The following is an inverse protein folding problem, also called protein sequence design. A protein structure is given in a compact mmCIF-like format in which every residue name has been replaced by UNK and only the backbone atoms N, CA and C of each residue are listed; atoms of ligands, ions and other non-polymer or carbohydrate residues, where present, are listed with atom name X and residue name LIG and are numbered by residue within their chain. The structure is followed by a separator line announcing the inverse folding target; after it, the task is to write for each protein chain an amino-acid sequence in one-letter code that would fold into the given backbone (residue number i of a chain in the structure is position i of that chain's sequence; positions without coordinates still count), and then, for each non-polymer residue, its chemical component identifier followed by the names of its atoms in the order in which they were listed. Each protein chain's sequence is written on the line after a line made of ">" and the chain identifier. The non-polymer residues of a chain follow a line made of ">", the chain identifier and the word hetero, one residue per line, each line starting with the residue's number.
data_IF_817112878284
#
_entry.id   IF_817112878284
#
_cell.length_a   1.000
_cell.length_b   1.000
_cell.length_c   1.000
_cell.angle_alpha   90.00
_cell.angle_beta   90.00
_cell.angle_gamma   90.00
#
_symmetry.space_group_name_H-M   'P 1'
#
loop_
_entity.id
_entity.type
_entity.pdbx_description
1 polymer ?
#
# COMPACT_ATOMS: atom_id res chain seq x y z
N UNK A 1 10.42 3.25 -3.95
CA UNK A 1 8.90 3.15 -4.40
C UNK A 1 7.82 3.12 -6.18
N UNK A 2 7.98 4.64 -5.85
CA UNK A 2 7.00 5.13 -6.80
C UNK A 2 7.68 4.45 -8.50
N UNK A 3 8.91 4.82 -8.41
CA UNK A 3 9.42 4.24 -9.90
C UNK A 3 9.38 2.67 -9.87
N UNK A 4 9.47 1.59 -8.57
CA UNK A 4 9.34 0.74 -8.87
C UNK A 4 7.74 -0.01 -8.83
N UNK A 5 6.89 1.06 -8.72
CA UNK A 5 5.69 0.17 -9.03
C UNK A 5 5.40 0.88 -10.66
N UNK A 6 5.70 1.81 -10.87
CA UNK A 6 5.67 2.09 -11.97
C UNK A 6 6.32 1.30 -13.15
N UNK A 7 7.22 0.36 -13.05
CA UNK A 7 8.32 -0.79 -13.70
C UNK A 7 7.29 -2.10 -13.60
N UNK A 8 6.58 -2.16 -12.53
CA UNK A 8 5.48 -3.25 -12.49
C UNK A 8 4.37 -3.20 -13.15
N UNK A 9 4.05 -1.69 -14.27
CA UNK A 9 2.89 -1.86 -14.61
C UNK A 9 1.76 -0.85 -14.07
N UNK A 10 2.00 -0.30 -12.89
CA UNK A 10 1.17 0.24 -11.93
C UNK A 10 1.19 2.24 -12.23
N UNK A 11 -0.23 1.93 -12.60
CA UNK A 11 -0.56 3.46 -12.66
C UNK A 11 -0.66 4.06 -11.07
N UNK A 12 0.34 4.93 -10.84
CA UNK A 12 0.08 5.76 -9.71
C UNK A 12 -1.19 7.08 -9.62
N UNK A 13 -2.26 6.95 -9.00
CA UNK A 13 -3.49 7.27 -8.95
C UNK A 13 -3.23 8.70 -8.00
N UNK A 14 -2.56 8.45 -6.39
CA UNK A 14 -2.54 9.51 -5.41
C UNK A 14 -1.85 9.15 -5.16
N UNK A 15 -0.53 9.90 -3.80
CA UNK A 15 0.29 9.59 -2.59
C UNK A 15 -0.42 10.72 -1.96
N UNK A 16 0.48 9.95 -0.70
CA UNK A 16 -0.18 11.02 0.86
C UNK A 16 -0.98 11.40 0.79
N UNK A 17 -2.40 10.63 0.52
CA UNK A 17 -3.43 10.82 0.17
C UNK A 17 -4.64 10.71 1.69
N UNK A 18 -4.57 12.35 2.22
CA UNK A 18 -5.10 12.63 2.93
C UNK A 18 -6.85 11.82 3.14
N UNK A 19 -7.37 11.17 3.94
CA UNK A 19 -9.23 10.67 3.78
C UNK A 19 -9.17 11.47 5.36
N UNK A 20 -10.61 11.31 5.07
CA UNK A 20 -10.96 11.61 6.77
C UNK A 20 -10.49 10.57 7.86
N UNK A 21 -10.25 9.14 7.48
CA UNK A 21 -10.27 8.19 7.58
C UNK A 21 -9.13 7.73 8.34
N UNK A 22 -8.17 8.01 7.52
CA UNK A 22 -6.40 7.83 7.44
C UNK A 22 -5.87 8.41 6.27
N UNK A 23 -4.30 8.63 6.19
CA UNK A 23 -3.91 8.98 5.29
C UNK A 23 -3.33 7.72 4.50
N UNK A 24 -3.16 7.88 3.11
CA UNK A 24 -3.20 6.24 2.32
C UNK A 24 -1.70 6.82 2.10
N UNK A 25 -0.23 6.26 1.80
CA UNK A 25 0.64 6.72 1.21
C UNK A 25 1.11 6.42 -0.05
N UNK A 26 0.62 5.53 -0.66
CA UNK A 26 0.04 5.30 -2.73
C UNK A 26 -1.26 4.47 -2.73
N UNK A 27 -1.95 5.22 -3.51
CA UNK A 27 -2.80 4.42 -4.20
C UNK A 27 -2.60 4.13 -5.92
N UNK A 28 -2.53 3.15 -6.37
CA UNK A 28 -2.14 2.76 -7.61
C UNK A 28 -3.40 1.91 -8.43
N UNK A 29 -3.65 2.00 -9.55
CA UNK A 29 -3.62 1.25 -10.35
C UNK A 29 -3.59 -0.22 -11.01
N UNK A 30 -3.79 -1.54 -11.13
CA UNK A 30 -3.02 -2.58 -11.88
C UNK A 30 -3.40 -2.40 -13.26
N UNK A 31 -2.67 -3.18 -14.35
CA UNK A 31 -3.54 -3.15 -15.41
C UNK A 31 -4.53 -3.94 -15.53
N UNK A 32 -4.99 -5.11 -14.68
CA UNK A 32 -6.02 -5.64 -14.62
C UNK A 32 -7.67 -4.87 -13.98
N UNK A 33 -7.32 -3.49 -13.79
CA UNK A 33 -8.43 -2.98 -13.63
C UNK A 33 -8.31 -3.00 -11.87
N UNK A 34 -7.40 -3.14 -11.30
CA UNK A 34 -7.61 -3.07 -9.62
C UNK A 34 -7.24 -1.83 -9.00
N UNK A 35 -7.94 -1.59 -8.04
CA UNK A 35 -6.93 -0.14 -7.36
C UNK A 35 -6.66 -1.27 -5.96
N UNK A 36 -4.78 -0.67 -5.98
CA UNK A 36 -3.87 -1.10 -4.80
C UNK A 36 -3.50 0.12 -4.04
N UNK A 37 -3.87 -0.28 -2.46
CA UNK A 37 -3.92 0.38 -1.60
C UNK A 37 -2.04 -0.20 -0.82
N UNK A 38 -1.40 0.39 -1.13
CA UNK A 38 0.39 0.81 -0.81
C UNK A 38 0.30 1.51 0.87
N UNK A 39 1.35 0.75 1.58
CA UNK A 39 1.24 1.17 3.12
C UNK A 39 2.57 1.23 3.33
N UNK A 40 3.79 2.28 2.86
CA UNK A 40 5.31 1.83 2.72
C UNK A 40 6.00 2.00 3.90
N UNK A 41 6.90 1.12 4.23
CA UNK A 41 7.48 1.10 5.74
C UNK A 41 9.22 1.20 4.93
N UNK A 42 9.86 1.46 5.68
CA UNK A 42 11.30 1.55 5.35
C UNK A 42 11.87 0.91 6.42
N UNK A 43 12.66 -0.06 6.48
CA UNK A 43 13.48 -1.13 6.90
C UNK A 43 15.26 -1.13 6.51
N UNK A 44 16.00 -1.23 7.74
CA UNK A 44 17.05 -1.23 7.36
C UNK A 44 17.96 -2.04 6.57
N UNK A 45 17.24 -3.96 7.24
CA UNK A 45 17.17 -5.06 6.48
C UNK A 45 16.17 -5.79 6.57
N UNK A 46 15.81 -6.70 5.60
CA UNK A 46 15.17 -7.63 5.43
C UNK A 46 14.80 -8.99 6.69
N UNK A 47 16.10 -9.54 6.80
CA UNK A 47 16.11 -10.22 8.01
C UNK A 47 15.41 -10.41 9.21
N UNK A 48 14.96 -9.24 9.60
CA UNK A 48 14.25 -9.33 10.95
C UNK A 48 12.68 -8.74 10.70
N UNK A 49 11.54 -9.69 9.20
CA UNK A 49 10.37 -8.90 9.19
C UNK A 49 9.68 -10.00 9.89
N UNK A 50 9.93 -9.77 11.34
CA UNK A 50 8.86 -10.30 12.21
C UNK A 50 7.47 -8.55 12.11
N UNK A 51 6.69 -9.29 11.02
CA UNK A 51 5.45 -8.38 10.17
C UNK A 51 4.09 -8.88 11.41
N UNK A 52 4.58 -7.88 12.57
CA UNK A 52 3.46 -7.85 13.33
C UNK A 52 2.66 -6.33 13.15
N UNK A 53 1.64 -6.20 12.40
CA UNK A 53 0.84 -5.21 12.31
C UNK A 53 0.01 -5.35 13.59
N UNK A 54 0.08 -3.92 14.09
CA UNK A 54 -0.45 -3.55 15.41
C UNK A 54 -1.95 -3.11 14.94
N UNK A 55 -2.76 -3.59 16.43
CA UNK A 55 -4.53 -3.47 15.55
C UNK A 55 -4.57 -1.97 15.49
N UNK A 56 -4.15 -0.91 15.63
CA UNK A 56 -3.99 0.46 15.47
C UNK A 56 -4.38 0.61 14.06
N UNK A 57 -2.86 0.18 13.43
CA UNK A 57 -2.53 0.15 11.79
C UNK A 57 -3.59 -0.49 11.58
N UNK A 58 -3.80 -2.00 11.56
CA UNK A 58 -4.74 -2.74 10.66
C UNK A 58 -6.61 -2.00 11.02
N UNK A 59 -6.73 -1.28 12.16
CA UNK A 59 -7.62 -0.51 11.81
C UNK A 59 -7.87 0.44 10.92
N UNK A 60 -6.92 1.44 10.99
CA UNK A 60 -6.44 2.63 10.15
C UNK A 60 -6.67 1.98 8.04
N UNK A 61 -6.07 0.90 8.02
CA UNK A 61 -5.58 0.47 7.05
C UNK A 61 -7.46 -0.10 6.37
N UNK A 62 -8.21 -0.56 7.16
CA UNK A 62 -9.47 -1.52 7.21
C UNK A 62 -10.30 -0.14 6.66
N UNK A 63 -10.29 0.93 7.80
CA UNK A 63 -10.78 2.08 7.30
C UNK A 63 -10.61 2.94 5.97
N UNK A 64 -9.32 3.03 5.56
CA UNK A 64 -8.75 3.63 4.26
C UNK A 64 -9.56 2.52 3.27
N UNK A 65 -9.38 0.81 3.04
CA UNK A 65 -9.83 0.19 2.16
C UNK A 65 -11.79 0.48 2.30
N UNK A 66 -12.30 0.81 2.81
CA UNK A 66 -13.53 0.83 3.05
C UNK A 66 -13.89 2.12 2.19
N UNK A 67 -12.89 3.22 2.61
CA UNK A 67 -13.46 4.78 1.57
C UNK A 67 -12.75 4.47 0.45
N UNK A 68 -11.87 3.92 0.20
CA UNK A 68 -11.29 3.20 -1.33
C UNK A 68 -12.70 2.66 -1.98
N UNK A 69 -13.12 1.90 -1.36
CA UNK A 69 -13.90 1.41 -1.98
C UNK A 69 -15.81 1.28 -2.01
N UNK A 70 -15.60 2.55 -1.27
CA UNK A 70 -17.01 3.12 -1.64
C UNK A 70 -16.68 3.91 -2.86
N UNK A 71 -15.45 4.65 -3.17
CA UNK A 71 -15.12 5.40 -4.44
C UNK A 71 -15.16 4.75 -5.74
N UNK A 72 -15.08 3.61 -5.34
CA UNK A 72 -15.21 2.78 -6.79
C UNK A 72 -15.84 0.90 -7.05
N UNK A 73 -15.95 1.22 -7.99
CA UNK A 73 -16.70 -0.63 -8.43
C UNK A 73 -15.54 -1.04 -9.16
N UNK A 74 -14.10 -0.86 -8.81
CA UNK A 74 -12.98 -1.92 -9.52
C UNK A 74 -12.87 -2.89 -7.98
N UNK A 75 -12.11 -3.96 -8.01
CA UNK A 75 -11.82 -4.21 -6.66
C UNK A 75 -10.44 -3.64 -6.05
N UNK A 76 -10.51 -3.77 -5.01
CA UNK A 76 -9.58 -2.65 -3.84
C UNK A 76 -8.82 -3.66 -3.07
N UNK A 77 -7.30 -3.65 -2.97
CA UNK A 77 -6.12 -4.24 -2.47
C UNK A 77 -5.51 -3.63 -1.82
N UNK A 78 -5.44 -4.30 -0.27
CA UNK A 78 -4.23 -3.69 0.34
C UNK A 78 -2.62 -4.38 0.45
N UNK A 79 -1.96 -3.43 0.21
CA UNK A 79 -0.36 -4.29 0.95
C UNK A 79 0.55 -3.23 1.66
N UNK A 80 1.05 -4.18 1.89
CA UNK A 80 2.39 -3.16 2.80
C UNK A 80 3.48 -3.52 1.51
N UNK A 81 4.52 -2.38 1.80
CA UNK A 81 5.74 -1.95 0.63
C UNK A 81 6.90 -1.90 1.95
N UNK A 82 7.71 -2.67 1.42
CA UNK A 82 8.73 -2.60 2.30
C UNK A 82 10.32 -1.76 1.74
N UNK A 83 10.66 -1.16 2.05
CA UNK A 83 11.85 -0.54 1.49
C UNK A 83 13.11 -0.73 2.04
N UNK A 84 13.82 -1.37 1.57
CA UNK A 84 15.47 -1.09 2.54
C UNK A 84 16.07 -0.07 2.36
N UNK A 85 17.10 0.13 2.78
CA UNK A 85 18.21 1.19 2.58
C UNK A 85 19.00 1.35 1.02
N UNK A 86 18.79 0.03 0.13
CA UNK A 86 19.62 -0.20 -1.15
C UNK A 86 18.32 -0.33 -1.88
N UNK A 87 16.96 0.31 -1.76
CA UNK A 87 16.09 0.61 -2.61
C UNK A 87 15.65 -0.82 -3.48
N UNK A 88 15.66 -2.00 -2.62
CA UNK A 88 15.05 -3.11 -2.95
C UNK A 88 13.50 -2.76 -2.41
N UNK A 89 12.56 -3.59 -3.01
CA UNK A 89 11.10 -3.27 -2.72
C UNK A 89 10.78 -4.61 -2.48
N UNK A 90 9.99 -4.96 -0.94
CA UNK A 90 9.60 -6.18 -0.69
C UNK A 90 7.62 -6.09 -0.68
N UNK A 91 7.02 -6.12 -1.31
CA UNK A 91 5.30 -6.38 -0.93
C UNK A 91 4.66 -7.62 -0.30
N UNK A 92 4.27 -7.18 0.80
CA UNK A 92 3.78 -8.63 1.56
C UNK A 92 2.00 -8.06 1.28
N UNK A 93 1.04 -8.90 0.64
CA UNK A 93 -0.29 -9.15 0.33
C UNK A 93 -1.02 -9.94 1.56
N UNK A 94 -1.97 -9.71 1.52
CA UNK A 94 -3.18 -10.30 2.53
C UNK A 94 -2.64 -10.53 3.88
N UNK A 95 -2.33 -9.79 4.69
CA UNK A 95 -1.70 -9.66 6.14
C UNK A 95 -2.41 -8.98 7.23
#
# INVERSE_FOLDING_TARGET
>A
MIQFLRSKNLKILKTRWRTTYAEIDILAESPRGEVWIFEVKSLSHFDFLDVRVSRRQKERLKRAFLFVQSKTRKPVQIALAFVDKTGEVLIIENF
#
